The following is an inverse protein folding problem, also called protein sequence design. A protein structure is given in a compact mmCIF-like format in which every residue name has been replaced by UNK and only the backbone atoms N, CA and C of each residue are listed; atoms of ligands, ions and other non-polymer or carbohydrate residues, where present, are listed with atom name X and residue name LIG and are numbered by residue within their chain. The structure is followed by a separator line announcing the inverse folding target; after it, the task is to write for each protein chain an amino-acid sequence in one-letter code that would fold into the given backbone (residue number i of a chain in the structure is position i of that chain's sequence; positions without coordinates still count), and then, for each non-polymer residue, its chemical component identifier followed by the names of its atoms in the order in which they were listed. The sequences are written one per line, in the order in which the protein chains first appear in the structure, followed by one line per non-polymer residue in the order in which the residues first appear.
data_IF_602649751080
#
_entry.id   IF_602649751080
#
_cell.length_a   1.000
_cell.length_b   1.000
_cell.length_c   1.000
_cell.angle_alpha   90.00
_cell.angle_beta   90.00
_cell.angle_gamma   90.00
#
_symmetry.space_group_name_H-M   'P 1'
#
loop_
_entity.id
_entity.type
_entity.pdbx_description
1 polymer ?
#
# COMPACT_ATOMS: atom_id res chain seq x y z
N UNK A 1 59.99 72.30 -3.89
CA UNK A 1 59.20 71.33 -4.38
C UNK A 1 58.02 70.21 -3.81
N UNK A 2 56.87 70.04 -3.00
CA UNK A 2 56.81 68.97 -2.06
C UNK A 2 56.12 68.07 -3.05
N UNK A 3 55.86 66.63 -2.88
CA UNK A 3 55.55 65.78 -3.44
C UNK A 3 54.58 65.18 -2.51
N UNK A 4 53.12 65.19 -3.59
CA UNK A 4 52.07 64.58 -2.55
C UNK A 4 51.71 62.96 -2.77
N UNK A 5 51.92 62.36 -1.38
CA UNK A 5 51.38 61.07 -1.46
C UNK A 5 50.71 60.49 -1.71
N UNK A 6 49.65 59.95 -2.34
CA UNK A 6 48.01 59.97 -2.59
C UNK A 6 47.88 58.45 -1.95
N UNK A 7 47.09 58.48 -1.04
CA UNK A 7 46.24 57.29 0.20
C UNK A 7 45.67 56.49 -0.86
N UNK A 8 45.64 55.59 -1.46
CA UNK A 8 44.75 54.74 -1.75
C UNK A 8 44.23 53.99 -0.56
N UNK A 9 42.73 54.62 -0.43
CA UNK A 9 41.60 53.70 0.07
C UNK A 9 41.53 52.20 -0.10
N UNK A 10 41.43 51.04 0.61
CA UNK A 10 41.61 50.03 0.38
C UNK A 10 39.52 49.73 1.30
N UNK A 11 38.83 49.40 0.02
CA UNK A 11 37.40 49.11 0.51
C UNK A 11 36.90 47.73 0.56
N UNK A 12 37.00 47.13 1.81
CA UNK A 12 36.91 45.46 2.26
C UNK A 12 35.35 44.98 2.07
N UNK A 13 34.87 44.86 1.23
CA UNK A 13 33.57 44.58 0.65
C UNK A 13 33.48 42.95 1.32
N UNK A 14 32.62 43.48 2.55
CA UNK A 14 32.30 41.86 3.13
C UNK A 14 31.45 41.85 2.72
N UNK A 15 30.66 40.34 2.15
CA UNK A 15 30.17 39.56 1.45
C UNK A 15 29.32 38.47 2.22
N UNK A 16 28.20 39.05 2.53
CA UNK A 16 27.20 38.11 3.26
C UNK A 16 26.80 37.05 2.87
N UNK A 17 27.40 35.79 2.87
CA UNK A 17 26.66 34.76 2.34
C UNK A 17 25.58 34.32 3.03
N UNK A 18 24.18 34.38 2.38
CA UNK A 18 23.05 34.14 2.53
C UNK A 18 22.90 32.25 2.42
N UNK A 19 23.25 31.59 3.36
CA UNK A 19 23.12 30.22 3.52
C UNK A 19 21.81 29.79 3.36
N UNK A 20 20.93 29.65 1.97
CA UNK A 20 19.36 28.94 1.76
C UNK A 20 19.81 27.71 2.40
N UNK A 21 18.74 27.47 3.45
CA UNK A 21 18.34 26.53 4.04
C UNK A 21 17.23 26.08 3.07
N UNK A 22 17.84 24.77 2.50
CA UNK A 22 17.05 23.88 2.10
C UNK A 22 15.80 23.19 2.78
N UNK A 23 14.47 23.29 2.97
CA UNK A 23 13.21 23.18 3.13
C UNK A 23 13.56 21.72 2.80
N UNK A 24 13.26 20.28 3.29
CA UNK A 24 13.28 19.05 3.37
C UNK A 24 11.93 19.31 3.15
N UNK A 25 11.20 19.75 1.79
CA UNK A 25 9.76 19.13 1.98
C UNK A 25 9.15 17.60 2.14
N UNK A 26 8.81 17.69 3.35
CA UNK A 26 8.06 15.92 3.14
C UNK A 26 7.11 15.73 1.94
N UNK A 27 7.86 14.37 1.69
CA UNK A 27 7.65 13.25 0.28
C UNK A 27 5.95 13.47 0.70
N UNK A 28 4.60 13.87 -0.25
CA UNK A 28 3.67 13.57 0.25
C UNK A 28 3.16 11.84 -0.10
N UNK A 29 2.70 11.80 1.22
CA UNK A 29 2.22 10.51 1.85
C UNK A 29 1.31 9.84 0.52
N UNK A 30 1.34 8.67 0.65
CA UNK A 30 -0.22 8.05 -0.11
C UNK A 30 -1.41 8.47 0.26
N UNK A 31 -2.54 8.74 -0.25
CA UNK A 31 -3.60 8.31 0.15
C UNK A 31 -3.93 7.33 0.90
N UNK A 32 -4.29 6.53 2.10
CA UNK A 32 -4.44 5.37 2.61
C UNK A 32 -5.83 4.48 2.00
N UNK A 33 -5.84 3.37 1.81
CA UNK A 33 -6.80 2.78 1.57
C UNK A 33 -8.14 2.33 2.64
N UNK A 34 -9.66 2.79 2.45
CA UNK A 34 -10.36 3.16 2.87
C UNK A 34 -10.71 1.68 3.45
N UNK A 35 -10.77 1.71 4.85
CA UNK A 35 -11.40 0.22 5.31
C UNK A 35 -12.65 -0.10 5.36
N UNK A 36 -13.29 -1.13 4.87
CA UNK A 36 -14.59 -1.99 4.37
C UNK A 36 -14.51 -2.63 5.76
N UNK A 37 -15.10 -2.54 6.96
CA UNK A 37 -14.93 -3.25 8.45
C UNK A 37 -16.22 -4.84 8.02
N UNK A 38 -16.68 -4.99 7.14
CA UNK A 38 -17.39 -6.20 6.43
C UNK A 38 -16.64 -7.29 6.29
N UNK A 39 -16.88 -8.31 6.99
CA UNK A 39 -16.31 -9.87 6.15
C UNK A 39 -15.86 -10.94 7.46
N UNK A 40 -15.44 -11.96 6.99
CA UNK A 40 -15.24 -13.04 7.54
C UNK A 40 -13.82 -13.32 8.47
N UNK A 41 -13.50 -11.90 9.13
CA UNK A 41 -12.36 -11.85 9.59
C UNK A 41 -11.89 -12.45 11.02
N UNK A 42 -13.13 -13.05 11.45
CA UNK A 42 -13.15 -13.54 12.97
C UNK A 42 -12.85 -15.39 12.37
N UNK A 43 -12.48 -15.85 11.44
CA UNK A 43 -12.59 -17.28 11.49
C UNK A 43 -10.93 -17.99 11.33
N UNK A 44 -10.14 -17.73 12.12
CA UNK A 44 -9.19 -17.84 11.96
C UNK A 44 -7.83 -17.52 10.83
N UNK A 45 -7.06 -17.82 10.88
CA UNK A 45 -5.65 -17.43 9.45
C UNK A 45 -6.15 -18.59 8.26
N UNK A 46 -6.10 -18.17 7.24
CA UNK A 46 -6.04 -18.71 5.99
C UNK A 46 -4.72 -19.35 5.73
N UNK A 47 -4.80 -21.01 4.93
CA UNK A 47 -3.69 -21.12 5.03
C UNK A 47 -2.95 -20.75 3.98
N UNK A 48 -1.35 -20.85 3.83
CA UNK A 48 -0.35 -19.88 3.24
C UNK A 48 -0.52 -20.60 2.13
N UNK A 49 -0.71 -20.23 1.01
CA UNK A 49 -0.82 -20.70 -0.88
C UNK A 49 -1.34 -19.70 -1.36
N UNK A 50 -0.83 -19.92 -2.67
CA UNK A 50 -1.02 -18.25 -3.53
C UNK A 50 -2.61 -18.65 -4.45
N UNK A 51 -3.07 -20.05 -4.39
CA UNK A 51 -4.04 -20.02 -5.17
C UNK A 51 -4.93 -21.27 -4.01
N UNK A 52 -6.34 -21.13 -4.65
CA UNK A 52 -7.42 -21.65 -4.48
C UNK A 52 -8.25 -22.06 -5.80
N UNK A 53 -7.65 -22.18 -6.88
CA UNK A 53 -9.03 -22.71 -8.04
C UNK A 53 -8.03 -21.91 -9.11
N UNK A 54 -8.69 -21.85 -9.86
CA UNK A 54 -8.70 -20.97 -11.25
C UNK A 54 -9.78 -20.14 -12.41
N UNK A 55 -9.35 -19.20 -12.78
CA UNK A 55 -10.51 -18.27 -13.35
C UNK A 55 -10.74 -16.88 -13.04
N UNK A 56 -9.74 -16.64 -12.08
CA UNK A 56 -9.50 -14.72 -11.51
C UNK A 56 -8.04 -14.77 -11.12
N UNK A 57 -7.26 -14.51 -11.64
CA UNK A 57 -6.22 -13.67 -10.98
C UNK A 57 -6.14 -12.10 -10.51
N UNK A 58 -5.74 -11.98 -9.04
CA UNK A 58 -5.76 -10.87 -8.64
C UNK A 58 -4.29 -10.61 -8.41
N UNK A 59 -3.91 -9.35 -8.95
CA UNK A 59 -2.77 -9.07 -8.62
C UNK A 59 -2.10 -7.73 -7.68
N UNK A 60 -1.40 -7.38 -6.58
CA UNK A 60 -1.47 -5.94 -6.06
C UNK A 60 -0.38 -5.48 -5.66
N UNK A 61 -0.24 -4.37 -4.84
CA UNK A 61 1.30 -3.88 -4.07
C UNK A 61 0.60 -3.68 -3.09
N UNK A 62 1.39 -3.48 -2.04
CA UNK A 62 1.24 -2.74 -0.38
C UNK A 62 2.08 -1.81 -0.52
N UNK A 63 1.65 -0.78 0.11
CA UNK A 63 2.53 0.76 0.47
C UNK A 63 1.90 1.02 1.61
N UNK A 64 3.10 1.81 2.31
CA UNK A 64 2.86 2.45 3.15
C UNK A 64 2.67 3.98 3.18
N UNK A 65 1.21 4.26 4.17
CA UNK A 65 0.93 5.80 3.30
C UNK A 65 1.69 6.52 3.67
N UNK A 66 3.15 6.84 4.88
CA UNK A 66 3.75 7.61 4.93
C UNK A 66 4.88 8.12 4.20
N UNK A 67 5.01 7.00 2.80
CA UNK A 67 6.29 7.67 1.69
C UNK A 67 6.09 6.71 0.66
N UNK A 68 5.07 5.98 1.04
CA UNK A 68 4.52 5.31 -0.42
C UNK A 68 5.37 3.95 -0.53
N UNK A 69 6.37 3.99 0.01
CA UNK A 69 7.15 2.19 -0.61
C UNK A 69 6.37 1.34 -0.12
N UNK A 70 6.89 0.48 -0.82
CA UNK A 70 6.48 -1.14 -0.65
C UNK A 70 7.12 -1.37 0.67
N UNK A 71 6.13 -1.99 1.01
CA UNK A 71 6.25 -3.41 2.38
C UNK A 71 6.58 -4.69 1.87
N UNK A 72 6.96 -4.70 2.28
CA UNK A 72 7.83 -6.32 2.07
C UNK A 72 7.32 -7.26 2.97
N UNK A 73 7.11 -8.38 2.48
CA UNK A 73 6.56 -9.26 3.15
C UNK A 73 5.45 -9.46 4.26
N UNK A 74 4.25 -8.28 3.79
CA UNK A 74 2.94 -7.97 4.64
C UNK A 74 1.88 -9.24 4.35
N UNK A 75 1.55 -9.99 4.97
CA UNK A 75 0.65 -10.96 4.57
C UNK A 75 -1.04 -10.31 3.76
N UNK A 76 -1.25 -10.34 3.14
CA UNK A 76 -2.31 -10.66 2.61
C UNK A 76 -3.34 -11.83 2.62
N UNK A 77 -4.59 -11.90 3.78
CA UNK A 77 -5.32 -12.76 3.77
C UNK A 77 -6.81 -12.72 3.22
N UNK A 78 -6.99 -13.21 1.74
CA UNK A 78 -8.01 -13.43 1.23
C UNK A 78 -8.79 -14.58 1.53
N UNK A 79 -10.79 -14.42 1.29
CA UNK A 79 -11.56 -14.99 1.63
C UNK A 79 -12.73 -14.83 0.61
N UNK A 80 -13.11 -15.65 -0.17
CA UNK A 80 -14.03 -15.81 -1.13
C UNK A 80 -15.64 -16.70 -0.97
N UNK A 81 -16.52 -16.18 -1.12
CA UNK A 81 -17.68 -16.94 -0.82
C UNK A 81 -17.55 -18.15 -1.39
N UNK A 82 -18.09 -19.42 -1.06
CA UNK A 82 -18.49 -20.27 -1.82
C UNK A 82 -20.02 -20.14 -2.93
N UNK A 83 -20.37 -21.05 -4.08
CA UNK A 83 -21.23 -20.24 -4.74
C UNK A 83 -22.98 -20.90 -3.84
N UNK A 84 -22.81 -21.08 -2.85
CA UNK A 84 -23.82 -20.96 -1.66
C UNK A 84 -23.52 -19.91 -0.83
N UNK A 85 -22.45 -18.56 -1.05
CA UNK A 85 -22.56 -17.51 0.08
C UNK A 85 -21.94 -17.57 1.08
N UNK A 86 -21.02 -19.27 1.41
CA UNK A 86 -20.58 -19.15 2.51
C UNK A 86 -18.94 -19.12 2.42
N UNK A 87 -18.54 -18.88 3.50
CA UNK A 87 -17.14 -18.69 3.55
C UNK A 87 -16.43 -20.13 4.66
N UNK A 88 -15.64 -20.88 3.57
CA UNK A 88 -14.83 -21.89 4.18
C UNK A 88 -13.55 -21.88 3.87
N UNK A 89 -13.09 -22.67 4.52
CA UNK A 89 -11.33 -22.76 4.32
C UNK A 89 -10.95 -23.02 3.42
N UNK A 90 -11.25 -23.78 2.53
CA UNK A 90 -11.10 -24.10 1.02
C UNK A 90 -11.36 -22.81 -0.11
N UNK A 91 -11.86 -22.13 0.53
CA UNK A 91 -12.38 -20.67 -0.49
C UNK A 91 -11.71 -19.49 0.17
N UNK A 92 -9.85 -20.01 0.46
CA UNK A 92 -9.60 -18.76 1.92
C UNK A 92 -7.92 -18.92 1.40
N UNK A 93 -7.26 -18.02 1.39
CA UNK A 93 -5.82 -18.26 1.19
C UNK A 93 -4.89 -17.09 2.15
N UNK A 94 -3.45 -16.94 2.19
CA UNK A 94 -3.11 -16.29 2.73
C UNK A 94 -1.44 -16.06 1.78
N UNK A 95 -1.36 -14.75 1.37
CA UNK A 95 0.01 -14.86 0.47
C UNK A 95 0.88 -13.43 0.97
N UNK A 96 2.32 -13.25 0.89
CA UNK A 96 3.03 -12.46 1.76
C UNK A 96 3.56 -11.96 0.11
N UNK A 97 3.45 -10.46 -0.06
CA UNK A 97 4.11 -9.69 -0.48
C UNK A 97 5.78 -9.98 -0.91
N UNK A 98 6.02 -10.02 -1.87
CA UNK A 98 7.23 -9.69 -2.17
C UNK A 98 8.64 -8.58 -1.94
N UNK A 99 9.99 -8.75 -1.89
CA UNK A 99 10.50 -7.04 -1.79
C UNK A 99 10.05 -6.07 -2.32
N UNK A 100 9.41 -6.04 -3.45
CA UNK A 100 8.81 -5.16 -4.16
C UNK A 100 6.92 -4.57 -3.73
N UNK A 101 6.66 -5.33 -2.34
CA UNK A 101 5.29 -5.02 -1.80
C UNK A 101 4.14 -6.44 -2.78
N UNK A 102 4.84 -6.49 -4.09
CA UNK A 102 3.58 -7.27 -4.96
C UNK A 102 3.63 -8.97 -4.17
N UNK A 103 2.28 -8.98 -4.18
CA UNK A 103 1.92 -10.21 -4.16
C UNK A 103 0.45 -10.56 -5.26
N UNK A 104 0.33 -12.22 -6.09
CA UNK A 104 -0.42 -12.39 -6.71
C UNK A 104 -1.10 -14.02 -5.91
N UNK A 105 -3.04 -13.81 -6.36
CA UNK A 105 -3.23 -14.88 -6.24
C UNK A 105 -4.29 -15.51 -7.03
N UNK A 106 -4.52 -16.45 -7.28
CA UNK A 106 -5.22 -17.35 -7.99
C UNK A 106 -6.49 -17.95 -8.11
N UNK A 107 -7.42 -17.16 -8.16
CA UNK A 107 -8.96 -18.64 -7.58
C UNK A 107 -9.88 -18.43 -8.41
N UNK A 108 -11.25 -19.17 -8.50
CA UNK A 108 -12.59 -19.34 -9.20
C UNK A 108 -12.76 -17.64 -9.14
N UNK A 109 -13.15 -17.09 -10.59
CA UNK A 109 -14.01 -15.85 -9.94
C UNK A 109 -15.20 -15.65 -9.27
N UNK A 110 -15.08 -15.03 -8.02
CA UNK A 110 -15.98 -14.68 -6.73
C UNK A 110 -17.54 -15.13 -7.30
N UNK A 111 -18.28 -16.11 -7.03
CA UNK A 111 -19.55 -15.32 -7.03
C UNK A 111 -20.34 -14.65 -6.33
N UNK A 112 -21.67 -14.02 -7.16
CA UNK A 112 -22.41 -12.97 -6.43
C UNK A 112 -23.83 -13.94 -5.47
N UNK A 113 -23.98 -13.37 -4.37
CA UNK A 113 -25.01 -13.98 -3.33
C UNK A 113 -25.34 -12.63 -2.87
N UNK A 114 -26.95 -13.29 -2.16
CA UNK A 114 -28.30 -13.01 -1.89
C UNK A 114 -27.94 -10.72 -2.31
N UNK A 115 -27.85 -10.80 -3.18
CA UNK A 115 -27.43 -8.98 -3.60
C UNK A 115 -26.94 -8.94 -3.53
N UNK A 116 -25.61 -9.44 -2.79
CA UNK A 116 -24.16 -8.72 -2.87
C UNK A 116 -23.58 -9.35 -4.39
N UNK A 117 -22.92 -8.07 -5.03
CA UNK A 117 -22.02 -8.49 -6.01
C UNK A 117 -20.66 -9.35 -5.78
N UNK A 118 -19.92 -9.68 -6.70
CA UNK A 118 -18.82 -10.67 -6.62
C UNK A 118 -17.58 -9.95 -5.90
N UNK A 119 -17.02 -10.57 -5.05
CA UNK A 119 -16.45 -9.40 -4.17
C UNK A 119 -14.83 -10.79 -3.23
N UNK A 120 -14.02 -10.67 -2.93
CA UNK A 120 -12.69 -10.81 -2.53
C UNK A 120 -12.68 -10.26 -1.15
N UNK A 121 -13.01 -10.33 0.26
CA UNK A 121 -12.45 -9.90 1.40
C UNK A 121 -11.02 -10.23 1.34
N UNK A 122 -10.26 -8.73 1.80
CA UNK A 122 -9.01 -8.61 2.09
C UNK A 122 -8.81 -8.44 3.67
N UNK A 123 -7.93 -8.90 4.39
CA UNK A 123 -7.00 -8.53 5.34
C UNK A 123 -5.84 -8.63 4.96
N UNK A 124 -4.86 -7.19 5.44
CA UNK A 124 -4.11 -6.83 5.47
C UNK A 124 -3.14 -6.70 6.46
N UNK A 125 -2.21 -7.48 6.33
CA UNK A 125 -1.20 -7.28 8.19
C UNK A 125 -0.11 -7.04 7.61
N UNK A 126 1.11 -5.93 8.29
CA UNK A 126 2.43 -5.73 8.17
C UNK A 126 2.90 -5.30 9.22
N UNK A 127 3.73 -5.40 9.99
CA UNK A 127 4.74 -4.49 11.28
C UNK A 127 4.57 -3.31 10.61
N UNK A 128 4.30 -2.38 12.20
CA UNK A 128 4.27 -0.87 12.48
C UNK A 128 3.32 -0.80 11.55
N UNK A 129 2.09 -1.64 10.89
CA UNK A 129 1.14 -0.48 10.26
C UNK A 129 -0.35 -1.22 10.49
N UNK A 130 -1.88 -0.21 10.77
CA UNK A 130 -2.90 -0.72 11.13
C UNK A 130 -3.30 -1.53 10.33
N UNK A 131 -3.43 -2.65 10.63
CA UNK A 131 -4.32 -4.20 9.96
C UNK A 131 -5.57 -3.15 8.80
N UNK A 132 -5.45 -3.71 7.67
CA UNK A 132 -6.44 -3.01 6.13
C UNK A 132 -7.59 -4.14 6.90
N UNK A 133 -8.41 -3.86 6.67
CA UNK A 133 -9.73 -4.66 6.16
C UNK A 133 -10.53 -4.23 5.44
N UNK A 134 -10.80 -4.87 3.96
CA UNK A 134 -11.49 -4.29 2.46
C UNK A 134 -11.84 -5.13 1.67
N UNK A 135 -12.40 -5.04 0.93
CA UNK A 135 -12.65 -5.98 -0.51
C UNK A 135 -12.28 -5.34 -1.57
N UNK A 136 -12.21 -6.93 -2.87
CA UNK A 136 -12.01 -6.27 -3.98
C UNK A 136 -13.06 -6.53 -4.62
N UNK A 137 -13.88 -5.85 -5.54
CA UNK A 137 -15.14 -6.22 -6.55
C UNK A 137 -14.43 -6.45 -8.09
N UNK A 138 -13.90 -7.71 -8.49
CA UNK A 138 -13.50 -7.62 -9.91
C UNK A 138 -15.12 -6.98 -10.89
N UNK A 139 -14.10 -6.74 -12.16
CA UNK A 139 -14.93 -6.35 -13.03
C UNK A 139 -16.14 -7.32 -13.90
N UNK A 140 -17.21 -7.37 -14.33
CA UNK A 140 -18.00 -8.57 -14.58
C UNK A 140 -17.38 -9.65 -15.62
N UNK A 141 -16.97 -10.32 -15.08
CA UNK A 141 -16.50 -11.47 -15.90
C UNK A 141 -14.86 -11.37 -16.18
N UNK A 142 -14.18 -10.64 -15.55
CA UNK A 142 -12.67 -10.28 -15.55
C UNK A 142 -12.13 -11.43 -14.65
N UNK A 143 -11.16 -11.58 -15.61
CA UNK A 143 -10.47 -12.85 -15.95
C UNK A 143 -8.48 -12.20 -15.11
N UNK A 144 -8.64 -11.18 -14.86
CA UNK A 144 -7.56 -10.32 -14.20
C UNK A 144 -8.01 -9.15 -13.49
N UNK A 145 -7.36 -8.93 -12.31
CA UNK A 145 -7.40 -7.42 -11.57
C UNK A 145 -6.22 -7.36 -10.96
N UNK A 146 -6.45 -5.80 -10.30
CA UNK A 146 -5.59 -5.71 -9.85
C UNK A 146 -5.97 -4.57 -8.36
N UNK A 147 -4.93 -4.41 -7.51
CA UNK A 147 -5.15 -3.30 -6.46
C UNK A 147 -4.00 -2.97 -5.61
N UNK A 148 -4.01 -1.68 -5.42
CA UNK A 148 -3.07 -0.69 -4.82
C UNK A 148 -3.48 -0.46 -3.54
N UNK A 149 -2.89 -1.28 -2.31
CA UNK A 149 -3.58 -1.57 -0.82
C UNK A 149 -2.72 0.17 -0.09
N UNK A 150 -2.77 0.84 0.23
CA UNK A 150 -2.22 1.61 1.30
C UNK A 150 -2.63 1.23 2.47
N UNK A 151 -0.99 1.50 3.34
CA UNK A 151 -1.34 1.24 5.02
C UNK A 151 -1.30 2.07 6.11
N UNK A 152 -1.72 2.43 7.13
CA UNK A 152 -1.57 2.85 7.71
C UNK A 152 -0.24 3.09 8.63
N UNK A 153 0.93 3.37 9.08
CA UNK A 153 1.49 2.98 9.98
C UNK A 153 0.78 3.80 11.35
N UNK A 154 1.35 2.48 12.45
CA UNK A 154 0.95 2.65 13.53
C UNK A 154 1.77 4.39 14.24
N UNK A 155 0.82 5.34 15.11
CA UNK A 155 1.32 5.91 15.36
C UNK A 155 2.76 5.74 16.41
N UNK A 156 3.60 6.85 15.85
CA UNK A 156 4.84 6.59 17.28
C UNK A 156 4.05 7.17 18.81
#
# INVERSE_FOLDING_TARGET
MPSVRGAVAAVLATGCALAAAATAGATPGCPATVPDGFGPFGRGSPPVRASIGKGHVLTGVILSALDCKPILGARVELWEANAKGRYVRARSATVLADRSGRFRFEGPYPPSYEGVPPHIHLRVVAPAHEVLLTRYVPGRGARRGSVRLVLVPHAL
#
